data_IF_013831327841
#
_entry.id   IF_013831327841
#
_cell.length_a   1.000
_cell.length_b   1.000
_cell.length_c   1.000
_cell.angle_alpha   90.00
_cell.angle_beta   90.00
_cell.angle_gamma   90.00
#
_symmetry.space_group_name_H-M   'P 1'
#
loop_
_entity.id
_entity.type
_entity.pdbx_description
1 polymer ?
#
# COMPACT_ATOMS: atom_id res chain seq x y z
N UNK A 1 -65.02 -7.01 23.77
CA UNK A 1 -63.52 -8.13 23.73
C UNK A 1 -63.38 -7.67 22.33
N UNK A 2 -63.29 -6.26 22.06
CA UNK A 2 -62.40 -6.30 20.73
C UNK A 2 -60.93 -5.94 20.77
N UNK A 3 -60.07 -7.37 20.17
CA UNK A 3 -58.45 -7.12 20.34
C UNK A 3 -58.56 -6.13 19.28
N UNK A 4 -57.77 -4.80 19.90
CA UNK A 4 -57.04 -4.06 18.90
C UNK A 4 -55.75 -4.64 18.83
N UNK A 5 -55.39 -5.15 17.73
CA UNK A 5 -53.86 -6.06 16.95
C UNK A 5 -53.28 -4.51 16.78
N UNK A 6 -52.43 -3.99 17.69
CA UNK A 6 -51.57 -2.85 17.01
C UNK A 6 -50.63 -3.90 15.84
N UNK A 7 -50.34 -2.98 14.50
CA UNK A 7 -49.41 -3.49 13.38
C UNK A 7 -47.71 -3.09 14.10
N UNK A 8 -47.16 -4.49 14.34
CA UNK A 8 -45.90 -4.46 14.73
C UNK A 8 -45.22 -3.60 14.43
N UNK A 9 -44.52 -2.16 15.27
CA UNK A 9 -43.96 -1.57 15.23
C UNK A 9 -42.55 -2.01 14.41
N UNK A 10 -42.69 -1.37 12.90
CA UNK A 10 -41.39 -1.67 12.64
C UNK A 10 -40.56 -0.63 12.64
N UNK A 11 -39.90 -0.24 13.45
CA UNK A 11 -38.75 0.98 13.83
C UNK A 11 -39.08 1.81 12.47
N UNK A 12 -39.06 3.26 12.41
CA UNK A 12 -38.88 3.75 11.45
C UNK A 12 -37.75 3.87 10.83
N UNK A 13 -37.82 3.43 9.81
CA UNK A 13 -36.31 3.26 9.13
C UNK A 13 -35.73 4.46 9.16
N UNK A 14 -34.44 4.67 9.22
CA UNK A 14 -33.16 5.98 9.63
C UNK A 14 -33.74 6.60 8.00
N UNK A 15 -34.19 8.23 8.84
CA UNK A 15 -34.66 9.01 7.70
C UNK A 15 -33.19 9.13 6.58
N UNK A 16 -31.99 9.02 6.65
CA UNK A 16 -31.34 8.48 5.54
C UNK A 16 -31.31 7.47 4.61
N UNK A 17 -31.44 6.23 5.24
CA UNK A 17 -32.02 4.98 5.15
C UNK A 17 -33.64 4.70 4.00
N UNK A 18 -34.09 6.33 4.14
CA UNK A 18 -35.42 6.35 3.24
C UNK A 18 -35.42 7.12 1.97
N UNK A 19 -33.88 8.02 2.02
CA UNK A 19 -33.28 8.82 0.73
C UNK A 19 -33.66 7.54 -0.57
N UNK A 20 -33.98 7.80 -1.59
CA UNK A 20 -33.36 7.11 -2.41
C UNK A 20 -31.74 6.79 -2.62
N UNK A 21 -31.23 5.60 -3.40
CA UNK A 21 -29.91 4.97 -3.17
C UNK A 21 -29.33 6.60 -3.79
N UNK A 22 -29.78 6.52 -4.67
CA UNK A 22 -28.97 7.70 -5.40
C UNK A 22 -28.23 9.45 -4.73
N UNK A 23 -29.47 9.63 -4.05
CA UNK A 23 -29.20 10.54 -2.50
C UNK A 23 -28.15 10.31 -2.00
N UNK A 24 -28.29 9.48 -1.34
CA UNK A 24 -27.26 8.70 -0.19
C UNK A 24 -26.04 8.76 -0.70
N UNK A 25 -25.90 8.08 -2.24
CA UNK A 25 -24.37 8.16 -3.19
C UNK A 25 -23.67 9.70 -3.25
N UNK A 26 -24.81 10.81 -3.12
CA UNK A 26 -24.19 11.59 -3.29
C UNK A 26 -24.00 12.38 -2.05
N UNK A 27 -24.78 11.96 -0.90
CA UNK A 27 -24.54 12.69 0.33
C UNK A 27 -23.16 12.03 1.01
N UNK A 28 -22.70 10.50 1.04
CA UNK A 28 -21.50 9.98 1.15
C UNK A 28 -20.55 10.37 0.21
N UNK A 29 -20.56 10.63 -0.93
CA UNK A 29 -19.49 11.56 -1.65
C UNK A 29 -18.72 12.94 -1.16
N UNK A 30 -20.03 13.75 -0.61
CA UNK A 30 -20.03 15.06 -0.16
C UNK A 30 -19.05 15.09 1.40
N UNK A 31 -19.26 13.77 2.11
CA UNK A 31 -18.99 13.40 3.28
C UNK A 31 -17.32 12.65 3.06
N UNK A 32 -16.81 12.04 1.97
CA UNK A 32 -16.11 11.19 2.03
C UNK A 32 -14.80 11.36 1.08
N UNK A 33 -15.48 12.09 -0.13
CA UNK A 33 -14.41 12.55 -0.77
C UNK A 33 -13.47 13.52 -0.54
N UNK A 34 -12.49 13.65 -0.73
CA UNK A 34 -11.45 14.46 -0.59
C UNK A 34 -12.06 16.26 -0.76
N UNK A 35 -11.92 17.24 -0.15
CA UNK A 35 -12.28 18.30 0.40
C UNK A 35 -11.75 19.32 -0.93
N UNK A 36 -12.28 19.90 -1.61
CA UNK A 36 -11.97 20.83 -2.60
C UNK A 36 -10.97 22.16 -2.08
N UNK A 37 -11.20 22.40 -0.63
CA UNK A 37 -10.39 23.86 0.24
C UNK A 37 -9.29 22.91 1.14
N UNK A 38 -8.31 22.77 1.00
CA UNK A 38 -7.28 22.37 2.09
C UNK A 38 -7.78 23.03 3.21
N UNK A 39 -7.79 22.70 4.69
CA UNK A 39 -8.07 22.53 5.75
C UNK A 39 -6.60 23.19 6.04
N UNK A 40 -6.68 24.87 6.48
CA UNK A 40 -5.20 24.88 7.22
C UNK A 40 -4.22 24.12 8.40
N UNK A 41 -5.13 23.15 8.96
CA UNK A 41 -4.67 21.98 9.99
C UNK A 41 -3.60 21.15 9.33
N UNK A 42 -2.30 22.08 9.91
CA UNK A 42 -0.97 21.15 9.63
C UNK A 42 -1.33 19.32 9.91
N UNK A 43 -1.79 18.56 9.40
CA UNK A 43 -2.18 17.32 9.40
C UNK A 43 -0.48 17.01 9.93
N UNK A 44 -0.69 17.57 11.78
CA UNK A 44 0.06 17.23 12.31
C UNK A 44 0.92 15.71 12.07
N UNK A 45 2.12 15.19 11.20
CA UNK A 45 2.86 14.19 11.21
C UNK A 45 3.59 14.20 12.33
N UNK A 46 2.98 13.32 13.07
CA UNK A 46 4.19 12.48 14.42
C UNK A 46 5.02 12.00 13.44
N UNK A 47 6.42 12.22 13.22
CA UNK A 47 7.37 11.61 12.20
C UNK A 47 7.59 9.83 13.27
N UNK A 48 7.12 9.09 12.65
CA UNK A 48 7.49 7.46 12.84
C UNK A 48 7.90 7.49 13.72
N UNK A 49 6.89 6.77 15.26
CA UNK A 49 7.44 6.47 16.17
C UNK A 49 8.84 5.54 16.08
N UNK A 50 10.13 6.43 16.65
CA UNK A 50 11.37 5.53 16.15
C UNK A 50 12.26 6.26 15.08
N UNK A 51 12.99 7.36 16.09
CA UNK A 51 14.38 7.92 15.19
C UNK A 51 15.11 6.50 14.82
N UNK A 52 15.17 5.45 14.44
CA UNK A 52 15.73 4.01 13.94
C UNK A 52 16.71 4.58 12.84
N UNK A 53 17.75 4.40 12.97
CA UNK A 53 18.91 4.46 11.31
C UNK A 53 18.29 4.27 10.41
N UNK A 54 17.09 4.03 10.26
CA UNK A 54 16.03 3.19 8.50
C UNK A 54 15.27 4.24 8.73
N UNK A 55 14.59 5.28 9.75
CA UNK A 55 13.33 6.10 9.49
C UNK A 55 13.56 7.29 8.30
N UNK A 56 13.78 6.76 7.53
CA UNK A 56 14.71 7.64 6.20
C UNK A 56 13.17 8.82 6.07
N UNK A 57 13.61 10.33 5.85
CA UNK A 57 12.60 11.55 5.93
C UNK A 57 12.30 11.09 4.33
N UNK A 58 10.62 10.43 4.40
CA UNK A 58 9.47 10.11 3.72
C UNK A 58 8.99 11.81 3.99
N UNK A 59 8.61 12.41 2.65
CA UNK A 59 8.15 13.45 3.10
C UNK A 59 7.05 12.91 3.55
N UNK A 60 6.59 13.27 5.20
CA UNK A 60 5.32 12.85 5.63
C UNK A 60 3.96 13.91 5.17
N UNK A 61 4.47 14.67 4.11
CA UNK A 61 3.55 15.93 4.16
C UNK A 61 3.08 14.92 2.62
N UNK A 62 2.36 14.07 2.88
CA UNK A 62 1.08 13.93 1.68
C UNK A 62 0.35 14.76 1.09
N UNK A 63 0.40 15.72 0.26
CA UNK A 63 -0.26 16.43 -0.07
C UNK A 63 -1.19 16.72 -1.28
N UNK A 64 -1.45 14.81 -1.32
CA UNK A 64 -2.09 14.42 -2.60
C UNK A 64 -3.53 14.42 -2.24
N UNK A 65 -4.69 15.06 -2.42
CA UNK A 65 -5.95 14.86 -2.33
C UNK A 65 -6.71 13.49 -1.99
N UNK A 66 -6.10 12.79 -3.09
CA UNK A 66 -6.60 11.20 -3.17
C UNK A 66 -6.22 9.91 -2.50
N UNK A 67 -4.80 10.83 -1.88
CA UNK A 67 -3.67 9.56 -1.26
C UNK A 67 -3.90 9.90 0.60
N UNK A 68 -4.45 8.29 0.97
CA UNK A 68 -4.19 8.53 2.38
C UNK A 68 -3.05 7.44 2.74
N UNK A 69 -1.93 7.79 3.22
CA UNK A 69 -0.75 7.17 4.16
C UNK A 69 -1.06 6.46 4.66
N UNK A 70 -0.95 5.40 4.68
CA UNK A 70 -0.49 4.44 5.70
C UNK A 70 0.76 4.29 6.70
N UNK A 71 0.92 4.56 7.90
CA UNK A 71 2.14 4.69 8.60
C UNK A 71 2.33 3.65 9.75
N UNK A 72 3.62 3.30 10.07
CA UNK A 72 3.46 2.33 11.26
C UNK A 72 3.67 3.58 12.56
N UNK A 73 3.22 3.05 13.90
CA UNK A 73 2.90 3.87 14.92
C UNK A 73 3.60 2.79 16.43
N UNK A 74 3.88 3.80 17.31
CA UNK A 74 4.40 2.58 18.02
C UNK A 74 2.33 2.87 19.07
N UNK A 75 1.96 1.35 19.12
CA UNK A 75 0.98 1.12 20.06
C UNK A 75 0.65 2.03 21.12
N UNK A 76 2.06 2.64 22.19
CA UNK A 76 1.92 3.13 23.08
C UNK A 76 1.98 4.36 23.21
N UNK A 77 2.32 5.14 22.32
CA UNK A 77 2.78 7.17 22.04
C UNK A 77 1.59 7.32 21.07
N UNK A 78 0.61 7.70 22.26
CA UNK A 78 -0.32 8.54 21.70
C UNK A 78 -1.69 9.09 22.66
N UNK A 79 -2.53 10.02 22.78
CA UNK A 79 -3.40 9.94 23.68
C UNK A 79 -5.01 9.31 23.55
N UNK A 80 -5.22 8.30 22.70
CA UNK A 80 -6.21 7.57 22.19
C UNK A 80 -6.13 6.25 23.17
N UNK A 81 -5.17 5.69 23.86
CA UNK A 81 -4.74 5.16 24.64
C UNK A 81 -5.17 3.60 24.42
N UNK A 82 -4.93 2.60 24.84
CA UNK A 82 -5.36 1.26 24.72
C UNK A 82 -6.33 0.72 24.07
N UNK A 83 -7.25 1.61 24.01
CA UNK A 83 -9.23 1.15 23.77
C UNK A 83 -9.04 1.23 21.90
N UNK A 84 -8.14 2.15 21.22
CA UNK A 84 -8.03 1.66 19.79
C UNK A 84 -6.84 1.31 19.32
N UNK A 85 -6.07 0.68 20.08
CA UNK A 85 -5.40 -0.13 19.53
C UNK A 85 -5.94 -1.95 19.36
N UNK A 86 -6.80 -2.02 20.71
CA UNK A 86 -7.29 -3.09 20.60
C UNK A 86 -8.20 -3.44 19.35
N UNK A 87 -8.49 -2.71 18.01
CA UNK A 87 -9.62 -2.81 16.91
C UNK A 87 -8.48 -3.15 16.15
N UNK A 88 -7.30 -3.09 15.90
CA UNK A 88 -6.55 -2.94 14.74
C UNK A 88 -5.30 -4.43 14.73
N UNK A 89 -4.69 -4.92 14.02
CA UNK A 89 -4.25 -5.78 13.76
C UNK A 89 -2.07 -5.52 14.40
N UNK A 90 -2.05 -5.95 15.52
CA UNK A 90 0.06 -5.79 15.79
C UNK A 90 0.63 -6.56 15.13
N UNK A 91 1.79 -5.87 14.44
CA UNK A 91 2.71 -6.72 13.85
C UNK A 91 3.92 -5.85 14.36
N UNK A 92 5.16 -6.74 14.33
CA UNK A 92 6.68 -6.00 14.83
C UNK A 92 7.27 -5.98 13.48
N UNK A 93 7.84 -4.62 13.82
CA UNK A 93 8.96 -4.22 13.05
C UNK A 93 10.51 -4.61 13.78
N UNK A 94 11.39 -4.54 12.75
CA UNK A 94 13.00 -5.03 13.15
C UNK A 94 13.28 -3.71 13.51
N UNK A 95 13.69 -3.25 15.13
CA UNK A 95 13.97 -2.26 15.82
C UNK A 95 16.03 -2.21 16.26
N UNK A 96 15.88 -1.09 16.62
CA UNK A 96 17.48 -1.06 17.33
C UNK A 96 18.96 -1.14 16.69
N UNK A 97 19.85 -1.20 17.13
CA UNK A 97 21.50 -1.27 16.56
C UNK A 97 21.33 -2.30 15.69
N UNK A 98 21.43 -2.46 14.33
CA UNK A 98 21.82 -3.24 14.00
C UNK A 98 20.51 -4.35 13.79
N UNK A 99 19.33 -3.78 13.88
CA UNK A 99 18.03 -4.46 14.02
C UNK A 99 17.72 -5.45 14.83
N UNK A 100 18.53 -5.95 15.78
CA UNK A 100 18.39 -6.62 16.58
C UNK A 100 17.25 -7.25 17.25
N UNK A 101 16.72 -6.14 17.51
CA UNK A 101 15.22 -6.24 18.29
C UNK A 101 14.04 -6.11 17.54
N UNK A 102 13.00 -6.39 17.65
CA UNK A 102 11.86 -6.48 17.32
C UNK A 102 10.48 -5.51 18.40
N UNK A 103 9.87 -4.69 17.80
CA UNK A 103 8.95 -3.83 18.29
C UNK A 103 7.35 -3.81 18.05
N UNK A 104 6.91 -4.00 18.92
CA UNK A 104 5.20 -4.46 18.48
C UNK A 104 4.77 -3.00 18.25
N UNK A 105 3.85 -3.16 17.00
CA UNK A 105 3.66 -1.89 16.47
C UNK A 105 2.15 -1.99 15.66
N UNK A 106 1.64 -1.06 15.73
CA UNK A 106 0.45 -1.02 14.60
C UNK A 106 0.70 -0.12 13.43
N UNK A 107 -0.31 0.26 12.41
CA UNK A 107 -1.15 1.13 11.81
C UNK A 107 -2.12 2.13 12.01
N UNK A 108 -0.99 3.39 11.44
CA UNK A 108 -2.24 4.58 11.22
C UNK A 108 -2.63 4.58 9.85
N UNK A 109 -3.74 5.43 9.36
CA UNK A 109 -3.97 5.90 8.71
C UNK A 109 -3.23 8.01 8.70
N UNK A 110 -2.48 8.51 8.33
CA UNK A 110 -2.48 9.81 7.94
C UNK A 110 -3.13 10.56 7.33
N UNK A 111 -3.76 11.77 7.30
CA UNK A 111 -4.99 12.32 6.77
C UNK A 111 -3.97 13.70 6.33
N UNK A 112 -4.30 14.03 5.52
CA UNK A 112 -3.78 14.98 4.31
C UNK A 112 -4.79 16.54 4.73
N UNK A 113 -4.19 17.97 4.40
CA UNK A 113 -5.20 18.71 4.64
C UNK A 113 -6.33 18.71 4.09
N UNK A 114 -6.57 18.17 2.77
CA UNK A 114 -7.84 18.03 2.03
C UNK A 114 -8.85 16.65 2.81
N UNK A 115 -8.27 15.64 3.64
CA UNK A 115 -8.78 14.70 3.99
C UNK A 115 -9.16 14.38 5.49
N UNK A 116 -8.63 15.56 6.20
CA UNK A 116 -8.83 16.04 7.64
C UNK A 116 -10.10 15.39 8.26
N UNK A 117 -11.28 15.95 7.73
CA UNK A 117 -12.48 15.85 7.51
C UNK A 117 -12.69 14.02 7.86
N UNK A 118 -12.53 13.63 7.50
CA UNK A 118 -12.62 11.98 7.27
C UNK A 118 -12.10 11.54 9.11
N UNK A 119 -11.01 12.26 9.55
CA UNK A 119 -11.08 12.16 11.11
C UNK A 119 -12.04 11.64 11.96
N UNK A 120 -13.40 12.60 11.98
CA UNK A 120 -14.55 12.46 12.86
C UNK A 120 -15.62 11.76 11.74
N UNK A 121 -15.78 12.02 10.42
CA UNK A 121 -16.96 11.39 9.55
C UNK A 121 -16.82 9.84 9.52
N UNK A 122 -15.57 9.34 9.12
CA UNK A 122 -15.16 7.71 9.02
C UNK A 122 -15.38 6.95 10.29
N UNK A 123 -15.29 7.41 11.57
CA UNK A 123 -15.67 6.54 12.74
C UNK A 123 -17.25 7.19 12.84
N UNK A 124 -17.89 7.93 12.90
CA UNK A 124 -19.40 8.59 12.73
C UNK A 124 -20.02 7.83 11.89
N UNK A 125 -19.78 7.74 10.63
CA UNK A 125 -20.53 7.28 9.84
C UNK A 125 -20.74 6.04 9.69
N UNK A 126 -19.93 4.98 9.59
CA UNK A 126 -19.40 3.27 9.22
C UNK A 126 -19.97 2.98 10.63
N UNK A 127 -20.18 3.44 11.58
CA UNK A 127 -20.16 2.83 12.79
C UNK A 127 -21.93 2.95 12.96
N UNK A 128 -22.82 3.48 11.98
CA UNK A 128 -24.05 4.02 12.67
C UNK A 128 -25.06 2.34 12.43
N UNK A 129 -24.86 1.76 10.86
CA UNK A 129 -25.71 0.83 10.34
C UNK A 129 -25.04 0.30 9.18
N UNK A 130 -25.24 -1.34 9.36
CA UNK A 130 -24.54 -2.25 8.38
C UNK A 130 -24.59 -1.51 6.51
N UNK A 131 -25.86 -1.49 6.81
CA UNK A 131 -26.35 -0.60 4.95
C UNK A 131 -25.34 0.82 4.67
N UNK A 132 -25.28 1.78 6.00
CA UNK A 132 -24.20 2.88 5.37
C UNK A 132 -23.21 2.59 5.19
N UNK A 133 -22.49 1.55 6.08
CA UNK A 133 -20.99 0.93 6.05
C UNK A 133 -20.55 0.01 4.91
N UNK A 134 -21.54 -0.59 4.39
CA UNK A 134 -21.51 -1.11 2.96
C UNK A 134 -21.60 -0.15 1.75
N UNK A 135 -22.10 0.89 1.99
CA UNK A 135 -22.41 1.93 0.54
C UNK A 135 -21.30 2.73 0.58
N UNK A 136 -21.30 3.28 1.77
CA UNK A 136 -20.24 4.23 2.41
C UNK A 136 -18.50 3.57 1.69
N UNK A 137 -18.37 2.72 2.45
CA UNK A 137 -17.29 2.14 2.64
C UNK A 137 -16.52 1.61 1.32
N UNK A 138 -17.94 1.49 0.53
CA UNK A 138 -17.40 1.39 -0.98
C UNK A 138 -16.82 2.36 -1.70
N UNK A 139 -17.05 3.92 -1.42
CA UNK A 139 -16.93 4.71 -2.05
C UNK A 139 -15.83 5.16 -1.21
N UNK A 140 -15.37 5.30 -0.05
CA UNK A 140 -13.97 5.62 0.54
C UNK A 140 -13.14 4.42 -0.05
N UNK A 141 -12.85 3.29 -0.20
CA UNK A 141 -12.09 2.28 -0.51
C UNK A 141 -11.68 2.41 -1.72
N UNK A 142 -13.12 2.78 -2.72
CA UNK A 142 -12.66 2.69 -4.25
C UNK A 142 -12.25 3.73 -4.65
N UNK A 143 -12.34 4.99 -3.85
CA UNK A 143 -12.03 6.11 -4.42
C UNK A 143 -10.10 6.78 -3.95
N UNK A 144 -10.03 6.29 -2.65
CA UNK A 144 -8.51 6.33 -1.96
C UNK A 144 -7.69 5.46 -2.76
N UNK A 145 -6.39 6.39 -2.88
CA UNK A 145 -5.08 5.61 -2.83
C UNK A 145 -4.46 5.26 -1.48
N UNK A 146 -4.08 4.13 -1.20
CA UNK A 146 -3.62 3.44 0.25
C UNK A 146 -1.88 3.28 -0.04
N UNK A 147 -1.54 4.67 0.07
CA UNK A 147 0.43 4.97 0.55
C UNK A 147 0.87 4.08 1.15
N UNK A 148 1.57 3.02 1.26
CA UNK A 148 2.41 2.34 2.36
C UNK A 148 3.77 2.47 2.79
N UNK A 149 4.13 3.57 1.43
CA UNK A 149 5.72 3.77 1.39
C UNK A 149 6.55 2.94 1.85
N UNK A 150 7.61 3.28 2.48
CA UNK A 150 8.30 1.65 3.06
C UNK A 150 7.83 1.28 4.55
N UNK A 151 6.64 1.09 4.67
CA UNK A 151 6.21 0.40 5.85
C UNK A 151 5.08 -0.56 5.08
N UNK A 152 5.84 -1.37 4.79
CA UNK A 152 5.09 -2.52 3.80
C UNK A 152 4.67 -3.74 4.80
N UNK A 153 5.19 -3.57 6.19
CA UNK A 153 4.57 -4.46 7.37
C UNK A 153 3.15 -4.16 7.36
N UNK A 154 3.35 -3.13 7.74
CA UNK A 154 1.78 -2.52 7.56
C UNK A 154 0.40 -2.87 6.58
N UNK A 155 1.09 -3.52 5.55
CA UNK A 155 0.04 -3.81 4.33
C UNK A 155 -0.80 -4.92 4.95
N UNK A 156 -0.36 -6.18 4.97
CA UNK A 156 -1.17 -7.67 5.50
C UNK A 156 -1.88 -7.07 6.52
N UNK A 157 -1.88 -7.13 7.30
CA UNK A 157 -2.40 -6.89 8.87
C UNK A 157 -3.33 -5.04 8.57
N UNK A 158 -3.32 -4.02 7.37
CA UNK A 158 -4.19 -3.33 7.59
C UNK A 158 -5.24 -3.67 6.40
N UNK A 159 -5.09 -4.24 5.61
CA UNK A 159 -5.77 -5.10 4.32
C UNK A 159 -6.93 -6.41 5.24
N UNK A 160 -6.41 -7.05 5.87
CA UNK A 160 -6.97 -7.87 6.86
C UNK A 160 -7.81 -7.52 7.94
N UNK A 161 -7.70 -6.50 8.51
CA UNK A 161 -8.48 -5.89 9.15
C UNK A 161 -9.96 -4.88 8.57
N UNK A 162 -9.75 -4.91 6.94
CA UNK A 162 -10.69 -4.43 6.38
C UNK A 162 -12.00 -5.43 6.35
N UNK A 163 -13.23 -5.20 6.56
CA UNK A 163 -14.39 -5.96 6.14
C UNK A 163 -14.44 -6.48 4.62
N UNK A 164 -14.82 -7.81 4.46
CA UNK A 164 -14.96 -8.59 3.45
C UNK A 164 -15.43 -7.80 2.36
N UNK A 165 -16.65 -6.85 2.29
CA UNK A 165 -16.78 -6.21 1.48
C UNK A 165 -15.96 -4.70 1.53
N UNK A 166 -15.10 -4.09 2.64
CA UNK A 166 -14.37 -3.16 2.10
C UNK A 166 -12.85 -2.97 1.59
N UNK A 167 -12.63 -4.83 1.49
CA UNK A 167 -11.51 -5.42 1.09
C UNK A 167 -11.56 -5.64 -0.58
N UNK A 168 -12.58 -6.49 -1.02
CA UNK A 168 -13.01 -5.97 -2.24
C UNK A 168 -13.91 -4.68 -2.73
N UNK A 169 -13.87 -3.51 -2.22
CA UNK A 169 -14.00 -2.04 -2.50
C UNK A 169 -12.82 -1.40 -3.10
N UNK A 170 -11.22 -2.21 -2.62
CA UNK A 170 -10.09 -1.45 -2.73
C UNK A 170 -10.06 -1.67 -4.39
N UNK A 171 -9.01 -0.15 -4.83
CA UNK A 171 -8.87 -0.16 -6.32
C UNK A 171 -7.40 0.21 -6.47
N UNK A 172 -6.63 1.13 -5.51
CA UNK A 172 -5.85 1.75 -5.92
C UNK A 172 -4.90 1.87 -4.66
N UNK A 173 -3.34 0.91 -4.87
CA UNK A 173 -2.66 1.04 -3.44
C UNK A 173 -1.39 1.61 -4.14
N UNK A 174 -0.67 2.34 -3.34
CA UNK A 174 0.72 2.17 -3.48
C UNK A 174 2.18 1.85 -2.58
N UNK A 175 3.03 1.24 -2.87
CA UNK A 175 4.05 0.90 -1.76
C UNK A 175 5.23 1.33 -3.00
N UNK A 176 6.12 1.26 -1.70
CA UNK A 176 7.81 1.56 -2.18
C UNK A 176 8.92 0.73 -1.86
N UNK A 177 9.31 0.15 -2.80
CA UNK A 177 10.87 -1.11 -2.51
C UNK A 177 12.13 -0.43 -2.80
N UNK A 178 12.69 -0.56 -1.55
CA UNK A 178 14.29 -0.56 -1.81
C UNK A 178 15.13 -1.85 -2.06
N UNK A 179 15.44 -0.89 -3.63
CA UNK A 179 16.09 -2.05 -4.22
C UNK A 179 17.61 -1.54 -4.43
N UNK A 180 17.94 -1.34 -2.59
CA UNK A 180 19.53 -0.94 -2.21
C UNK A 180 20.63 -2.23 -2.35
N UNK A 181 21.76 -2.18 -3.67
CA UNK A 181 22.69 -3.09 -3.19
C UNK A 181 23.64 -3.51 -2.09
N UNK A 182 23.07 -2.31 -0.97
CA UNK A 182 23.84 -2.48 -0.04
C UNK A 182 22.93 -2.76 1.44
N UNK A 183 22.17 -2.73 1.07
CA UNK A 183 20.80 -2.75 2.45
C UNK A 183 20.77 -4.43 2.24
N UNK A 184 20.66 -4.86 3.77
CA UNK A 184 20.23 -6.14 3.61
C UNK A 184 18.72 -5.87 3.58
N UNK A 185 18.00 -7.12 2.53
CA UNK A 185 16.63 -6.66 2.46
C UNK A 185 15.90 -7.20 3.64
N UNK A 186 15.72 -6.42 4.83
CA UNK A 186 15.10 -6.69 6.00
C UNK A 186 13.52 -6.66 5.31
N UNK A 187 12.91 -6.24 4.34
CA UNK A 187 11.61 -6.60 3.73
C UNK A 187 10.84 -7.98 3.02
N UNK A 188 11.86 -8.51 3.06
CA UNK A 188 12.02 -9.25 1.69
C UNK A 188 10.81 -10.21 2.18
N UNK A 189 10.68 -10.46 3.50
CA UNK A 189 9.71 -11.59 3.82
C UNK A 189 8.30 -10.92 3.59
N UNK A 190 8.34 -9.61 3.71
CA UNK A 190 6.85 -8.93 4.05
C UNK A 190 6.61 -8.30 2.72
N UNK A 191 7.35 -8.25 1.91
CA UNK A 191 7.43 -8.01 0.28
C UNK A 191 6.75 -9.17 -0.76
N UNK A 192 7.44 -9.78 -0.40
CA UNK A 192 6.98 -11.22 -0.74
C UNK A 192 5.61 -11.91 0.13
N UNK A 193 5.43 -11.85 1.45
CA UNK A 193 3.55 -11.67 1.86
C UNK A 193 2.52 -10.89 1.37
N UNK A 194 2.90 -9.66 0.95
CA UNK A 194 2.05 -8.78 0.51
C UNK A 194 1.95 -8.99 -0.98
N UNK A 195 2.53 -9.17 -2.08
CA UNK A 195 2.48 -9.69 -3.17
C UNK A 195 1.68 -11.03 -3.45
N UNK A 196 2.25 -11.87 -2.16
CA UNK A 196 1.20 -13.37 -2.03
C UNK A 196 -0.12 -12.90 -1.98
N UNK A 197 -0.32 -12.27 -1.14
CA UNK A 197 -1.52 -12.00 -0.37
C UNK A 197 -2.41 -11.19 -1.25
N UNK A 198 -1.77 -9.89 -2.46
CA UNK A 198 -2.56 -9.47 -3.33
C UNK A 198 -2.64 -10.21 -4.57
N UNK A 199 -1.74 -11.62 -4.47
CA UNK A 199 -1.71 -12.31 -5.98
C UNK A 199 -3.07 -13.73 -6.04
N UNK A 200 -3.20 -13.79 -4.49
CA UNK A 200 -4.25 -14.88 -4.24
C UNK A 200 -5.80 -14.79 -4.58
N UNK A 201 -5.90 -15.24 -5.80
CA UNK A 201 -7.59 -15.09 -6.73
C UNK A 201 -7.96 -15.57 -5.39
N UNK A 202 -9.53 -14.95 -5.71
CA UNK A 202 -10.68 -15.79 -5.18
C UNK A 202 -11.09 -17.18 -5.39
N UNK A 203 -10.95 -18.17 -4.38
CA UNK A 203 -10.66 -19.78 -3.77
C UNK A 203 -12.14 -19.47 -3.19
N UNK A 204 -13.53 -20.28 -4.27
CA UNK A 204 -14.44 -20.83 -3.32
C UNK A 204 -14.12 -21.56 -1.92
N UNK A 205 -14.33 -21.34 -0.94
CA UNK A 205 -14.32 -21.65 -0.05
C UNK A 205 -14.67 -24.24 -0.16
N UNK A 206 -14.12 -24.73 -0.30
CA UNK A 206 -13.94 -26.04 -0.34
C UNK A 206 -13.89 -26.63 1.00
N UNK A 207 -12.96 -25.90 1.99
CA UNK A 207 -12.72 -25.91 3.19
C UNK A 207 -13.00 -24.78 3.90
N UNK A 208 -13.92 -24.86 5.16
CA UNK A 208 -14.63 -24.01 6.08
C UNK A 208 -13.82 -23.09 6.48
N UNK A 209 -12.23 -22.68 6.22
CA UNK A 209 -11.45 -22.01 6.61
C UNK A 209 -12.18 -20.54 6.03
N UNK A 210 -11.89 -19.43 6.83
CA UNK A 210 -13.11 -17.68 6.21
C UNK A 210 -11.72 -17.27 5.28
N UNK A 211 -11.84 -17.73 4.08
CA UNK A 211 -10.79 -17.05 2.81
C UNK A 211 -10.96 -15.58 2.82
N UNK A 212 -9.94 -14.60 2.78
CA UNK A 212 -10.13 -12.97 2.79
C UNK A 212 -10.65 -13.15 1.34
N UNK A 213 -11.82 -12.77 1.25
CA UNK A 213 -12.56 -12.01 -0.03
C UNK A 213 -11.35 -11.23 -0.71
N UNK A 214 -11.92 -11.76 -2.25
CA UNK A 214 -10.48 -11.21 -2.81
C UNK A 214 -9.99 -9.92 -3.11
N UNK A 215 -9.24 -9.02 -3.35
CA UNK A 215 -8.62 -7.86 -3.82
C UNK A 215 -8.95 -7.68 -5.05
N UNK A 216 -9.80 -6.94 -6.01
CA UNK A 216 -10.20 -6.57 -7.52
C UNK A 216 -9.06 -5.43 -7.99
N UNK A 217 -7.82 -5.18 -7.21
CA UNK A 217 -6.68 -4.09 -7.67
C UNK A 217 -6.76 -3.68 -9.12
N UNK A 218 -7.14 -2.54 -8.97
CA UNK A 218 -6.97 -1.86 -10.59
C UNK A 218 -5.78 -1.15 -11.02
N UNK A 219 -5.25 -0.10 -9.87
CA UNK A 219 -4.35 0.12 -10.03
C UNK A 219 -3.04 -0.15 -8.96
N UNK A 220 -1.79 -0.34 -9.14
CA UNK A 220 -0.67 -0.70 -8.15
C UNK A 220 0.54 0.60 -8.90
N UNK A 221 0.36 1.63 -7.72
CA UNK A 221 1.84 2.66 -8.21
C UNK A 221 2.76 1.62 -6.97
N UNK A 222 4.15 1.22 -7.95
CA UNK A 222 5.31 1.16 -7.56
C UNK A 222 6.31 2.38 -7.40
N UNK A 223 6.99 2.52 -5.77
CA UNK A 223 8.05 3.64 -5.99
C UNK A 223 9.09 3.25 -5.72
N UNK A 224 10.20 3.01 -6.69
CA UNK A 224 11.56 2.23 -6.53
C UNK A 224 12.61 3.36 -6.29
N UNK A 225 13.13 3.53 -4.67
CA UNK A 225 14.29 3.78 -4.61
C UNK A 225 15.75 3.80 -5.68
N UNK A 226 15.87 5.09 -5.97
CA UNK A 226 16.65 5.00 -7.41
C UNK A 226 17.79 5.87 -6.89
N UNK A 227 18.74 5.12 -7.01
CA UNK A 227 20.31 6.02 -6.63
C UNK A 227 20.87 7.32 -8.29
N UNK A 228 21.16 8.80 -7.24
CA UNK A 228 22.15 9.42 -8.22
C UNK A 228 23.04 9.43 -7.93
N UNK A 229 24.30 9.07 -8.75
CA UNK A 229 25.90 9.59 -8.11
C UNK A 229 25.90 11.04 -8.02
N UNK A 230 26.65 11.54 -7.45
CA UNK A 230 27.53 12.87 -7.86
C UNK A 230 27.38 13.69 -9.04
N UNK A 231 28.43 12.59 -9.67
CA UNK A 231 28.14 13.11 -11.10
C UNK A 231 26.64 13.32 -12.26
N UNK A 232 26.07 12.43 -11.62
CA UNK A 232 24.53 11.96 -12.02
C UNK A 232 24.60 10.60 -13.38
N UNK A 233 23.61 10.97 -14.20
CA UNK A 233 23.40 9.73 -15.50
C UNK A 233 24.27 10.18 -16.32
N UNK A 234 24.61 10.99 -16.52
CA UNK A 234 24.97 11.05 -17.92
C UNK A 234 26.00 10.39 -19.16
N UNK A 235 26.88 9.58 -17.80
CA UNK A 235 27.63 8.56 -18.48
C UNK A 235 27.64 7.24 -18.61
N UNK A 236 26.01 7.18 -18.09
CA UNK A 236 25.72 5.88 -17.46
C UNK A 236 24.61 5.28 -18.55
N UNK A 237 24.86 4.02 -18.84
CA UNK A 237 24.03 3.57 -20.14
C UNK A 237 23.15 2.88 -19.40
N UNK A 238 21.50 3.14 -19.86
CA UNK A 238 20.13 2.80 -18.48
C UNK A 238 19.85 1.59 -19.28
N UNK A 239 19.53 0.71 -18.62
CA UNK A 239 19.46 -0.95 -18.82
C UNK A 239 18.04 -0.81 -19.67
N UNK A 240 17.85 -1.16 -20.87
CA UNK A 240 16.40 -1.32 -21.76
C UNK A 240 15.58 -2.37 -21.41
N UNK A 241 14.14 -2.18 -21.61
CA UNK A 241 13.09 -2.98 -21.52
C UNK A 241 13.40 -4.45 -22.19
N UNK A 242 13.85 -4.60 -23.16
CA UNK A 242 14.22 -5.66 -23.60
C UNK A 242 15.62 -6.43 -22.77
N UNK A 243 16.50 -5.42 -22.36
CA UNK A 243 17.52 -6.21 -21.29
C UNK A 243 16.97 -6.97 -19.96
N UNK A 244 15.72 -6.60 -19.74
CA UNK A 244 15.13 -6.72 -18.28
C UNK A 244 14.23 -8.57 -19.03
N UNK A 245 13.86 -8.67 -20.08
CA UNK A 245 13.60 -10.17 -20.68
C UNK A 245 14.63 -10.68 -20.90
N UNK A 246 15.90 -10.63 -20.76
CA UNK A 246 16.63 -11.24 -21.50
C UNK A 246 17.54 -11.54 -20.07
N UNK A 247 17.51 -11.35 -18.66
CA UNK A 247 17.62 -10.91 -17.98
C UNK A 247 17.03 -12.29 -17.18
N UNK A 248 15.81 -12.57 -17.11
CA UNK A 248 14.38 -13.28 -16.64
C UNK A 248 14.58 -14.72 -17.36
N UNK A 249 15.16 -14.25 -18.24
CA UNK A 249 15.21 -15.29 -19.74
C UNK A 249 16.45 -16.24 -19.10
N UNK A 250 17.77 -15.80 -18.93
CA UNK A 250 19.14 -16.47 -18.53
C UNK A 250 18.75 -16.91 -17.05
N UNK A 251 18.19 -16.27 -15.59
CA UNK A 251 17.85 -16.62 -14.90
C UNK A 251 17.11 -18.22 -14.86
N UNK A 252 16.13 -18.38 -15.63
CA UNK A 252 15.43 -19.14 -15.92
C UNK A 252 15.68 -20.42 -16.74
N UNK A 253 16.41 -20.15 -17.63
CA UNK A 253 17.28 -21.01 -17.97
C UNK A 253 18.83 -21.64 -17.87
N UNK A 254 19.47 -21.01 -17.21
CA UNK A 254 20.42 -20.98 -17.39
C UNK A 254 21.18 -20.96 -16.24
N UNK A 255 20.47 -20.32 -14.40
CA UNK A 255 20.93 -20.34 -14.07
C UNK A 255 20.27 -21.25 -12.79
N UNK A 256 19.37 -22.44 -13.32
CA UNK A 256 18.83 -23.63 -12.53
C UNK A 256 17.04 -22.92 -12.14
N UNK A 257 16.47 -21.80 -12.83
CA UNK A 257 15.15 -21.77 -12.84
C UNK A 257 14.86 -21.24 -11.41
N UNK A 258 13.24 -20.92 -11.10
CA UNK A 258 13.19 -20.36 -9.48
C UNK A 258 13.60 -21.16 -8.56
N UNK A 259 14.43 -22.46 -8.33
CA UNK A 259 14.68 -22.99 -7.50
C UNK A 259 16.42 -22.97 -7.45
N UNK A 260 16.76 -22.02 -8.79
CA UNK A 260 17.94 -21.97 -8.91
C UNK A 260 18.62 -20.20 -7.98
N UNK A 261 19.51 -20.37 -6.54
CA UNK A 261 19.82 -19.46 -6.55
C UNK A 261 20.71 -18.59 -6.65
N UNK A 262 20.67 -18.86 -8.58
CA UNK A 262 21.61 -17.67 -9.13
C UNK A 262 21.67 -16.35 -8.98
N UNK A 263 22.49 -16.00 -8.35
CA UNK A 263 22.63 -14.46 -8.22
C UNK A 263 23.17 -13.66 -9.59
N UNK A 264 22.08 -12.85 -10.61
CA UNK A 264 22.97 -11.89 -11.95
C UNK A 264 23.56 -10.73 -11.25
N UNK A 265 25.09 -11.10 -10.72
CA UNK A 265 26.07 -10.28 -10.75
C UNK A 265 25.50 -9.36 -9.14
N UNK A 266 24.59 -9.72 -8.50
CA UNK A 266 24.83 -9.13 -7.18
C UNK A 266 23.13 -8.64 -7.01
N UNK A 267 22.79 -8.71 -7.91
CA UNK A 267 21.33 -8.37 -8.01
C UNK A 267 19.72 -9.00 -8.26
N UNK A 268 19.14 -9.79 -7.17
CA UNK A 268 18.28 -10.52 -7.59
C UNK A 268 16.76 -9.73 -7.99
N UNK A 269 16.04 -9.94 -9.40
CA UNK A 269 14.90 -9.01 -9.63
C UNK A 269 13.29 -10.32 -9.19
N UNK A 270 13.87 -11.12 -8.23
CA UNK A 270 12.84 -11.85 -7.60
C UNK A 270 11.37 -11.11 -7.04
N UNK A 271 11.77 -9.63 -6.49
CA UNK A 271 11.43 -8.77 -5.91
C UNK A 271 9.54 -8.51 -7.12
N UNK A 272 10.36 -7.95 -8.02
CA UNK A 272 9.91 -7.52 -9.32
C UNK A 272 9.08 -8.55 -9.47
N UNK A 273 9.36 -9.71 -9.85
CA UNK A 273 8.47 -11.35 -10.16
C UNK A 273 7.51 -11.50 -9.14
N UNK A 274 7.47 -11.05 -7.65
CA UNK A 274 6.52 -11.10 -6.99
C UNK A 274 5.21 -10.20 -6.90
N UNK A 275 6.23 -8.82 -7.40
CA UNK A 275 4.85 -7.68 -8.13
C UNK A 275 3.99 -8.58 -9.25
N UNK A 276 4.81 -8.70 -10.24
CA UNK A 276 4.16 -9.57 -11.58
C UNK A 276 3.29 -10.88 -11.61
N UNK A 277 3.35 -11.03 -9.85
CA UNK A 277 2.17 -12.77 -9.89
C UNK A 277 1.39 -11.92 -9.66
N UNK A 278 0.95 -10.63 -9.22
CA UNK A 278 -0.03 -9.68 -9.17
C UNK A 278 -0.97 -9.43 -10.38
N UNK A 279 -2.23 -10.33 -10.70
CA UNK A 279 -3.15 -10.33 -11.56
C UNK A 279 -4.10 -9.03 -11.73
N UNK A 280 -4.70 -8.93 -12.78
CA UNK A 280 -6.00 -8.06 -13.11
C UNK A 280 -6.09 -6.66 -12.57
N UNK A 281 -4.95 -5.82 -12.98
CA UNK A 281 -4.39 -4.64 -13.07
C UNK A 281 -4.83 -3.74 -14.36
N UNK A 282 -5.28 -2.99 -14.14
CA UNK A 282 -5.73 -2.14 -15.80
C UNK A 282 -4.49 -0.82 -15.63
N UNK A 283 -3.96 -0.66 -15.15
CA UNK A 283 -2.73 0.11 -14.67
C UNK A 283 -1.70 -0.27 -13.62
N UNK A 284 0.23 -0.18 -13.83
CA UNK A 284 0.98 -0.11 -13.27
C UNK A 284 1.78 1.41 -13.48
N UNK A 285 2.42 1.80 -12.01
CA UNK A 285 2.90 3.19 -12.25
C UNK A 285 4.04 2.48 -11.12
N UNK A 286 4.98 3.06 -12.26
CA UNK A 286 6.11 2.92 -11.90
C UNK A 286 7.22 4.18 -11.41
N UNK A 287 7.43 4.99 -10.35
CA UNK A 287 8.01 5.91 -9.87
C UNK A 287 8.89 5.92 -9.25
N UNK A 288 10.30 6.35 -10.06
CA UNK A 288 11.80 6.43 -9.16
C UNK A 288 11.69 7.95 -7.68
N UNK A 289 12.13 7.13 -7.07
CA UNK A 289 12.56 8.14 -5.57
C UNK A 289 13.64 7.82 -5.87
N UNK A 290 14.42 9.47 -6.34
CA UNK A 290 15.55 9.57 -6.31
C UNK A 290 16.52 10.24 -5.19
N UNK A 291 17.47 9.41 -4.90
CA UNK A 291 18.40 9.84 -3.22
C UNK A 291 19.52 9.99 -4.19
N UNK A 292 20.44 11.10 -3.71
CA UNK A 292 21.46 10.96 -3.67
C UNK A 292 22.84 9.54 -3.09
N UNK A 293 23.64 9.29 -4.24
CA UNK A 293 24.01 7.58 -3.85
C UNK A 293 25.82 8.07 -4.16
N UNK A 294 26.62 7.19 -3.53
CA UNK A 294 27.93 7.30 -3.74
C UNK A 294 28.37 6.86 -5.21
N UNK A 295 29.58 7.27 -5.62
CA UNK A 295 29.91 6.62 -7.04
C UNK A 295 29.93 4.83 -6.84
N UNK A 296 29.66 4.04 -8.26
CA UNK A 296 30.13 2.94 -8.14
C UNK A 296 31.48 2.38 -7.84
N UNK A 297 31.96 1.85 -6.70
CA UNK A 297 33.23 1.14 -7.26
C UNK A 297 33.35 -0.12 -7.23
N UNK A 298 31.51 -1.07 -7.36
CA UNK A 298 31.66 -2.86 -7.66
C UNK A 298 30.52 -2.41 -8.71
N UNK A 299 30.68 -3.79 -9.70
CA UNK A 299 29.77 -4.52 -10.65
C UNK A 299 28.43 -4.02 -10.19
N UNK A 300 28.23 -4.72 -9.25
CA UNK A 300 26.94 -4.47 -8.38
C UNK A 300 26.10 -3.44 -7.93
N UNK A 301 27.39 -2.23 -7.59
CA UNK A 301 26.52 -1.07 -7.83
C UNK A 301 26.79 -0.58 -8.87
N UNK A 302 27.47 0.01 -10.26
CA UNK A 302 27.74 -0.04 -11.70
C UNK A 302 26.33 -0.50 -11.82
N UNK A 303 25.64 -1.49 -11.85
CA UNK A 303 24.33 -2.42 -12.07
C UNK A 303 22.77 -1.30 -11.51
N UNK A 304 23.37 -1.81 -10.14
CA UNK A 304 22.11 -0.54 -9.19
C UNK A 304 21.52 0.53 -9.95
N UNK A 305 22.63 1.13 -10.48
CA UNK A 305 22.82 3.24 -10.92
C UNK A 305 22.32 2.81 -12.43
N UNK A 306 22.78 1.73 -13.13
CA UNK A 306 22.21 1.93 -14.27
C UNK A 306 20.72 1.03 -14.36
N UNK A 307 20.25 0.51 -13.57
CA UNK A 307 19.10 0.20 -13.13
C UNK A 307 18.15 1.26 -12.89
N UNK A 308 18.62 2.43 -11.83
CA UNK A 308 18.37 3.48 -11.00
C UNK A 308 17.87 4.36 -12.00
N UNK A 309 18.71 4.47 -13.08
CA UNK A 309 18.21 5.40 -14.71
C UNK A 309 17.27 5.22 -14.88
N UNK A 310 17.38 3.87 -15.60
CA UNK A 310 16.23 2.88 -15.71
C UNK A 310 14.57 3.53 -15.82
N UNK A 311 14.62 3.13 -14.08
CA UNK A 311 13.48 3.86 -13.54
C UNK A 311 13.09 4.65 -13.45
N UNK A 312 14.29 5.82 -13.53
CA UNK A 312 13.98 7.17 -13.30
C UNK A 312 13.15 7.62 -14.95
N UNK A 313 13.88 7.12 -16.13
CA UNK A 313 13.59 7.29 -17.50
C UNK A 313 12.16 6.47 -18.39
N UNK A 314 12.15 5.66 -17.40
CA UNK A 314 10.88 4.94 -17.47
C UNK A 314 10.66 3.45 -18.13
N UNK A 315 11.91 3.24 -18.56
CA UNK A 315 12.41 1.94 -18.96
C UNK A 315 12.14 0.45 -18.35
N UNK A 316 12.21 0.94 -17.17
CA UNK A 316 12.02 -0.48 -16.25
C UNK A 316 9.96 -0.56 -16.10
N UNK A 317 9.40 0.97 -15.83
CA UNK A 317 8.26 0.57 -16.00
C UNK A 317 7.49 0.29 -17.44
N UNK A 318 7.94 0.66 -18.33
CA UNK A 318 6.99 0.32 -19.85
C UNK A 318 7.51 -1.27 -19.20
N UNK A 319 8.25 -1.67 -19.17
CA UNK A 319 8.78 -3.25 -18.71
C UNK A 319 7.48 -3.98 -17.96
N UNK A 320 7.61 -3.54 -16.97
CA UNK A 320 6.60 -4.19 -15.92
C UNK A 320 5.24 -3.46 -16.22
N UNK A 321 5.04 -2.53 -17.02
CA UNK A 321 3.43 -2.53 -17.86
C UNK A 321 3.06 -3.44 -18.67
N UNK A 322 3.90 -4.17 -19.79
CA UNK A 322 4.07 -4.87 -20.90
C UNK A 322 3.64 -6.05 -20.36
N UNK A 323 4.81 -6.47 -19.15
CA UNK A 323 4.24 -7.78 -18.41
C UNK A 323 2.88 -7.87 -17.96
N UNK A 324 2.23 -6.97 -16.75
CA UNK A 324 1.36 -7.29 -16.53
C UNK A 324 0.25 -6.48 -16.22
N UNK A 325 0.05 -5.71 -17.23
CA UNK A 325 -1.33 -4.98 -17.96
C UNK A 325 -1.28 -5.68 -19.29
N UNK A 326 -2.53 -6.26 -19.20
CA UNK A 326 -3.32 -7.13 -20.46
C UNK A 326 -4.27 -5.52 -21.36
#
# INVERSE_FOLDING_TARGET
>A
MESTSYPADALPASPLLRLPFEIRLMIYEYLLLPSTTPTTGNGTSVANLIPDFHTYLSEDTNNDPCTLSVRTMDPWLGVQGPRTWRRRSTYHIRTGPFLTTTTPTTYRVLLSPYTSHLRHTVPSLLSLNHQIHAEASKILYSTYTFSFHTSIEAAVPFLSDLTPRSRAALRHLSVTKKALPYSKEFDRAEWASLCDYLATPPQSALDGTEIPAPISLRSLTLNVISGKPDHGWDSITPILPSDFDTMLRMKNEWLGGPLGGGDFGGMDLEWAEQVMAIKGLESINVKAMVERCANPVSEKQAFWIAFSKSVAEGGFGEWMTRRMVA
#
